data_IF_058848669453
#
_entry.id   IF_058848669453
#
_cell.length_a   1.000
_cell.length_b   1.000
_cell.length_c   1.000
_cell.angle_alpha   90.00
_cell.angle_beta   90.00
_cell.angle_gamma   90.00
#
_symmetry.space_group_name_H-M   'P 1'
#
loop_
_entity.id
_entity.type
_entity.pdbx_description
1 polymer ?
#
# COMPACT_ATOMS: atom_id res chain seq x y z
N UNK A 1 -5.09 -2.70 -19.59
CA UNK A 1 -6.74 -3.48 -19.43
C UNK A 1 -7.46 -2.59 -19.57
N UNK A 2 -7.83 -1.91 -18.85
CA UNK A 2 -9.13 -0.57 -19.01
C UNK A 2 -9.15 0.54 -19.81
N UNK A 3 -7.51 0.53 -20.52
CA UNK A 3 -7.21 1.89 -21.77
C UNK A 3 -7.27 0.78 -23.23
N UNK A 4 -8.34 -0.54 -23.22
CA UNK A 4 -8.04 -1.37 -24.29
C UNK A 4 -9.73 -2.05 -24.72
N UNK A 5 -10.30 -1.50 -25.45
CA UNK A 5 -11.50 -1.75 -26.06
C UNK A 5 -12.29 -2.77 -25.54
N UNK A 6 -13.66 -2.86 -24.53
CA UNK A 6 -13.77 -4.10 -24.07
C UNK A 6 -14.48 -4.72 -25.28
N UNK A 7 -13.78 -6.36 -24.88
CA UNK A 7 -14.06 -7.20 -25.90
C UNK A 7 -14.63 -8.47 -24.96
N UNK A 8 -15.46 -9.30 -25.48
CA UNK A 8 -16.49 -10.62 -25.23
C UNK A 8 -15.54 -11.69 -25.23
N UNK A 9 -14.53 -11.24 -26.75
CA UNK A 9 -13.58 -12.61 -27.09
C UNK A 9 -12.57 -13.26 -26.73
N UNK A 10 -12.28 -14.17 -26.11
CA UNK A 10 -11.40 -14.70 -25.39
C UNK A 10 -9.81 -14.16 -25.77
N UNK A 11 -9.54 -14.79 -26.96
CA UNK A 11 -8.38 -14.35 -27.62
C UNK A 11 -7.96 -13.23 -28.01
N UNK A 12 -9.32 -11.80 -28.10
CA UNK A 12 -8.82 -10.63 -27.87
C UNK A 12 -8.12 -10.09 -26.37
N UNK A 13 -8.86 -10.20 -25.08
CA UNK A 13 -8.93 -10.22 -24.02
C UNK A 13 -7.50 -10.69 -23.66
N UNK A 14 -6.85 -12.03 -24.10
CA UNK A 14 -5.68 -12.68 -23.67
C UNK A 14 -4.57 -11.36 -24.43
N UNK A 15 -4.53 -11.22 -25.83
CA UNK A 15 -3.67 -10.11 -25.82
C UNK A 15 -3.55 -9.02 -25.55
N UNK A 16 -5.07 -8.32 -24.97
CA UNK A 16 -4.92 -7.11 -24.26
C UNK A 16 -4.09 -7.61 -23.25
N UNK A 17 -4.39 -8.21 -22.52
CA UNK A 17 -3.96 -8.60 -20.80
C UNK A 17 -2.01 -8.59 -21.06
N UNK A 18 -1.89 -9.38 -22.50
CA UNK A 18 -0.64 -9.11 -22.31
C UNK A 18 0.19 -7.87 -23.07
N UNK A 19 -0.76 -7.01 -23.64
CA UNK A 19 0.16 -5.62 -24.30
C UNK A 19 -0.12 -4.92 -23.36
N UNK A 20 -0.92 -4.77 -22.07
CA UNK A 20 -1.04 -4.00 -20.82
C UNK A 20 -0.11 -4.45 -20.08
N UNK A 21 0.16 -5.58 -19.61
CA UNK A 21 1.64 -6.36 -19.01
C UNK A 21 2.72 -5.58 -19.52
N UNK A 22 3.15 -6.07 -20.59
CA UNK A 22 4.80 -5.61 -21.74
C UNK A 22 4.54 -4.09 -21.54
N UNK A 23 3.30 -3.29 -21.34
CA UNK A 23 3.39 -1.43 -21.72
C UNK A 23 3.73 -0.69 -19.88
N UNK A 24 3.39 -1.71 -19.07
CA UNK A 24 4.22 -1.35 -17.78
C UNK A 24 5.67 -1.39 -17.30
N UNK A 25 6.08 0.39 -17.23
CA UNK A 25 7.31 0.61 -16.92
C UNK A 25 7.88 -0.13 -15.76
N UNK A 26 9.34 -0.37 -15.71
CA UNK A 26 9.97 -1.07 -14.62
C UNK A 26 10.07 -0.14 -13.69
N UNK A 27 9.56 1.21 -13.73
CA UNK A 27 9.61 2.46 -12.61
C UNK A 27 8.25 1.70 -11.88
N UNK A 28 7.61 1.22 -12.09
CA UNK A 28 5.54 1.53 -11.76
C UNK A 28 5.94 0.40 -11.14
N UNK A 29 6.37 -0.53 -11.15
CA UNK A 29 6.69 -2.17 -10.69
C UNK A 29 7.31 -1.93 -9.64
N UNK A 30 8.87 -1.24 -9.70
CA UNK A 30 9.67 -0.63 -8.67
C UNK A 30 8.97 -0.14 -7.44
N UNK A 31 8.14 0.58 -7.81
CA UNK A 31 7.37 1.66 -7.01
C UNK A 31 5.80 1.08 -6.16
N UNK A 32 5.52 0.04 -6.79
CA UNK A 32 4.35 -0.76 -6.42
C UNK A 32 4.77 -1.80 -5.55
N UNK A 33 5.99 -2.63 -5.90
CA UNK A 33 6.51 -3.19 -4.76
C UNK A 33 7.37 -2.74 -3.98
N UNK A 34 8.10 -1.55 -3.32
CA UNK A 34 8.44 -0.46 -2.54
C UNK A 34 7.39 -0.22 -1.48
N UNK A 35 5.88 0.10 -2.44
CA UNK A 35 4.90 0.47 -1.32
C UNK A 35 4.51 -0.57 -0.58
N UNK A 36 4.09 -1.58 -1.11
CA UNK A 36 3.83 -2.76 -0.41
C UNK A 36 5.29 -3.35 0.62
N UNK A 37 6.15 -3.30 0.00
CA UNK A 37 6.95 -3.52 1.52
C UNK A 37 7.33 -2.77 2.69
N UNK A 38 6.74 -1.48 2.11
CA UNK A 38 6.24 -0.47 3.55
C UNK A 38 4.97 -0.91 4.33
N UNK A 39 3.74 -1.66 3.48
CA UNK A 39 2.93 -1.87 4.32
C UNK A 39 3.03 -3.40 4.98
N UNK A 40 3.82 -4.05 4.20
CA UNK A 40 4.15 -5.18 5.27
C UNK A 40 5.23 -5.19 6.73
N UNK A 41 5.89 -3.68 6.34
CA UNK A 41 7.14 -3.57 7.65
C UNK A 41 5.72 -2.49 8.69
N UNK A 42 5.34 -1.99 8.25
CA UNK A 42 4.15 -1.96 9.61
C UNK A 42 3.25 -2.88 10.05
N UNK A 43 2.46 -3.71 9.24
CA UNK A 43 2.03 -4.94 9.50
C UNK A 43 2.84 -5.94 10.59
N UNK A 44 4.25 -5.58 10.51
CA UNK A 44 4.92 -6.79 11.15
C UNK A 44 5.53 -5.94 12.55
N UNK A 45 5.07 -4.36 12.55
CA UNK A 45 5.30 -4.17 13.79
C UNK A 45 3.73 -3.89 14.46
N UNK A 46 2.61 -4.31 14.35
CA UNK A 46 1.55 -4.65 14.67
C UNK A 46 0.22 -3.63 14.21
N UNK A 47 0.65 -2.49 13.43
CA UNK A 47 -0.24 -1.70 13.02
C UNK A 47 -1.45 -2.09 12.62
N UNK A 48 -2.55 -1.61 12.13
CA UNK A 48 -3.76 -1.90 11.31
C UNK A 48 -3.53 -1.13 10.40
N UNK A 49 -4.85 -1.34 9.04
CA UNK A 49 -4.65 -0.90 7.75
C UNK A 49 -4.63 0.63 7.74
N UNK A 50 -5.56 1.17 8.43
CA UNK A 50 -5.56 2.76 8.67
C UNK A 50 -4.22 3.41 9.56
N UNK A 51 -3.54 2.99 10.16
CA UNK A 51 -2.26 3.33 11.35
C UNK A 51 -1.31 2.80 10.24
N UNK A 52 -1.60 1.77 9.65
CA UNK A 52 -0.18 1.73 8.61
C UNK A 52 -0.40 2.60 7.42
N UNK A 53 -1.16 3.35 6.86
CA UNK A 53 -1.17 4.12 5.87
C UNK A 53 -1.21 5.12 6.49
N UNK A 54 -1.38 6.16 7.75
CA UNK A 54 -1.19 7.35 8.00
C UNK A 54 0.36 7.54 8.83
N UNK A 55 1.03 6.18 8.96
CA UNK A 55 2.49 6.11 9.30
C UNK A 55 3.53 6.14 8.03
N UNK A 56 2.91 5.37 7.04
CA UNK A 56 3.68 5.57 5.59
C UNK A 56 3.36 7.09 5.04
N UNK A 57 2.15 7.83 5.08
CA UNK A 57 1.89 8.94 4.78
C UNK A 57 3.19 9.81 5.69
N UNK A 58 2.97 9.99 7.47
CA UNK A 58 3.66 10.82 8.07
C UNK A 58 5.31 10.23 7.96
N UNK A 59 6.09 9.22 7.31
CA UNK A 59 7.11 8.76 7.24
C UNK A 59 7.66 8.82 5.86
N UNK A 60 7.13 9.42 5.05
CA UNK A 60 7.43 9.32 3.60
C UNK A 60 8.73 9.35 3.21
N UNK A 61 9.75 10.21 3.85
CA UNK A 61 10.89 10.34 3.47
C UNK A 61 12.07 9.59 4.11
N UNK A 62 11.16 8.52 5.51
CA UNK A 62 12.25 7.90 6.45
C UNK A 62 11.63 6.18 5.36
N UNK A 63 12.77 5.66 4.81
CA UNK A 63 12.67 4.13 4.39
C UNK A 63 12.39 3.13 5.47
N UNK A 64 12.13 3.11 6.78
CA UNK A 64 12.05 2.61 7.85
C UNK A 64 11.04 2.96 8.53
N UNK A 65 9.73 2.59 9.43
CA UNK A 65 9.29 3.01 10.63
C UNK A 65 9.49 3.14 11.67
N UNK A 66 9.50 3.78 12.86
CA UNK A 66 10.15 3.52 14.04
C UNK A 66 10.07 2.79 14.81
N UNK A 67 10.70 2.22 15.57
CA UNK A 67 10.29 1.15 16.31
C UNK A 67 9.31 1.49 17.25
N UNK A 68 9.34 3.24 18.08
CA UNK A 68 8.47 3.33 18.98
C UNK A 68 6.92 3.84 18.33
N UNK A 69 6.91 3.61 16.85
CA UNK A 69 5.50 4.30 16.55
C UNK A 69 4.23 3.34 16.89
N UNK A 70 4.21 2.73 17.43
CA UNK A 70 3.25 1.87 18.41
C UNK A 70 2.89 3.13 19.56
N UNK A 71 3.92 3.40 20.13
CA UNK A 71 3.35 4.81 21.25
C UNK A 71 2.44 5.71 20.77
N UNK A 72 2.66 6.31 19.44
CA UNK A 72 2.12 7.59 18.63
C UNK A 72 0.70 7.27 18.90
N UNK A 73 0.07 5.47 18.48
CA UNK A 73 -1.28 5.00 18.54
C UNK A 73 -1.64 5.05 19.22
N UNK A 74 -1.01 4.06 20.73
CA UNK A 74 -1.10 3.65 21.83
C UNK A 74 -1.47 5.26 22.97
N UNK A 75 -1.12 6.54 22.52
CA UNK A 75 -1.51 7.58 23.15
C UNK A 75 -3.22 8.10 22.82
N UNK A 76 -3.47 7.64 21.99
CA UNK A 76 -4.85 7.73 21.24
C UNK A 76 -5.99 6.80 22.23
N UNK A 77 -5.63 6.02 22.67
CA UNK A 77 -6.80 4.80 23.13
C UNK A 77 -7.04 5.45 25.06
N UNK A 78 -6.00 5.77 25.25
CA UNK A 78 -6.14 5.80 27.11
C UNK A 78 -6.54 7.21 26.94
N UNK A 79 -6.51 8.42 26.39
CA UNK A 79 -7.50 9.76 26.66
C UNK A 79 -8.84 9.27 26.17
N UNK A 80 -9.59 8.41 25.69
CA UNK A 80 -11.02 8.16 25.27
C UNK A 80 -11.51 7.36 26.57
N UNK A 81 -10.83 6.74 27.09
CA UNK A 81 -11.06 6.11 28.29
C UNK A 81 -11.08 6.39 29.33
N UNK A 82 -10.74 7.85 29.73
CA UNK A 82 -10.63 8.11 30.87
C UNK A 82 -11.88 9.72 31.19
N UNK A 83 -12.68 9.29 30.29
CA UNK A 83 -14.06 10.12 29.86
C UNK A 83 -15.58 9.77 30.34
N UNK A 84 -15.17 8.44 30.85
CA UNK A 84 -16.60 7.41 31.01
C UNK A 84 -16.69 7.21 32.51
#
# INVERSE_FOLDING_TARGET
YRQFEPSSREDVLERNIIAALDSIPLETMRRFSIRSRRFIDAYRKGLNGEQAAWAIKKYRGHRVLPEHIMHDFNTSLTQNTSAS
#
